data_IF_665908333260
#
_entry.id   IF_665908333260
#
_cell.length_a   1.000
_cell.length_b   1.000
_cell.length_c   1.000
_cell.angle_alpha   90.00
_cell.angle_beta   90.00
_cell.angle_gamma   90.00
#
_symmetry.space_group_name_H-M   'P 1'
#
loop_
_entity.id
_entity.type
_entity.pdbx_description
1 polymer ?
#
# COMPACT_ATOMS: atom_id res chain seq x y z
N UNK A 1 16.04 4.48 -30.09
CA UNK A 1 17.36 4.63 -29.49
C UNK A 1 18.16 5.71 -29.77
N UNK A 2 19.04 6.22 -29.22
CA UNK A 2 20.00 7.11 -29.66
C UNK A 2 21.39 6.05 -30.01
N UNK A 3 22.02 6.19 -30.81
CA UNK A 3 23.34 5.40 -31.42
C UNK A 3 23.94 5.03 -30.59
N UNK A 4 24.30 5.97 -29.49
CA UNK A 4 25.34 5.36 -28.51
C UNK A 4 24.59 3.64 -27.64
N UNK A 5 23.10 3.09 -27.94
CA UNK A 5 22.64 2.96 -27.26
C UNK A 5 22.51 0.95 -27.83
N UNK A 6 23.90 1.41 -28.79
CA UNK A 6 24.09 -0.02 -29.50
C UNK A 6 25.02 -0.99 -28.71
N UNK A 7 25.38 -0.71 -28.00
CA UNK A 7 26.52 -1.52 -26.93
C UNK A 7 25.46 -1.98 -25.52
N UNK A 8 24.19 -2.26 -25.43
CA UNK A 8 23.79 -2.23 -24.29
C UNK A 8 22.28 -3.30 -24.54
N UNK A 9 21.71 -3.19 -23.34
CA UNK A 9 20.58 -3.97 -23.30
C UNK A 9 19.53 -2.86 -22.79
N UNK A 10 19.13 -2.33 -24.25
CA UNK A 10 18.22 -0.83 -23.87
C UNK A 10 16.95 -1.53 -24.24
N UNK A 11 15.75 -0.74 -23.27
CA UNK A 11 14.36 -0.87 -24.06
C UNK A 11 13.71 0.87 -24.05
N UNK A 12 13.14 1.24 -25.31
CA UNK A 12 12.94 2.57 -25.05
C UNK A 12 11.40 2.38 -24.67
N UNK A 13 11.09 3.84 -24.03
CA UNK A 13 9.77 4.23 -23.48
C UNK A 13 8.47 3.76 -24.57
N UNK A 14 7.73 3.18 -24.63
CA UNK A 14 6.35 3.03 -25.34
C UNK A 14 5.43 3.31 -24.61
N UNK A 15 4.18 3.44 -25.60
CA UNK A 15 2.53 3.71 -25.11
C UNK A 15 1.66 3.17 -25.95
N UNK A 16 1.07 1.78 -25.26
CA UNK A 16 -0.02 1.19 -26.20
C UNK A 16 -1.44 1.71 -25.55
N UNK A 17 -2.34 1.84 -26.31
CA UNK A 17 -3.86 1.93 -26.64
C UNK A 17 -4.06 0.60 -26.37
N UNK A 18 -4.83 -0.32 -25.45
CA UNK A 18 -5.13 -1.47 -24.98
C UNK A 18 -6.88 -1.48 -24.80
N UNK A 19 -7.49 -2.24 -25.35
CA UNK A 19 -9.21 -2.23 -24.94
C UNK A 19 -9.68 -2.68 -23.85
N UNK A 20 -8.76 -3.28 -23.09
CA UNK A 20 -8.98 -3.69 -21.88
C UNK A 20 -8.22 -3.51 -20.89
N UNK A 21 -8.05 -3.45 -19.20
CA UNK A 21 -7.17 -3.74 -18.38
C UNK A 21 -7.10 -4.97 -18.10
N UNK A 22 -8.05 -5.93 -18.47
CA UNK A 22 -7.69 -7.54 -18.56
C UNK A 22 -7.11 -7.57 -19.10
N UNK A 23 -6.55 -7.34 -20.24
CA UNK A 23 -5.37 -7.96 -21.06
C UNK A 23 -4.11 -8.52 -20.59
N UNK A 24 -3.95 -7.25 -19.55
CA UNK A 24 -2.65 -7.34 -18.42
C UNK A 24 -2.37 -8.43 -17.45
N UNK A 25 -2.33 -9.67 -17.79
CA UNK A 25 -2.31 -10.60 -16.88
C UNK A 25 -1.01 -11.01 -16.02
N UNK A 26 -0.12 -10.23 -16.06
CA UNK A 26 1.32 -9.58 -14.96
C UNK A 26 1.97 -8.64 -15.42
N UNK A 27 2.03 -8.20 -14.32
CA UNK A 27 2.72 -7.15 -14.34
C UNK A 27 4.04 -6.42 -15.55
N UNK A 28 3.68 -5.83 -15.90
CA UNK A 28 4.85 -5.17 -17.11
C UNK A 28 6.05 -4.61 -16.63
N UNK A 29 7.11 -4.71 -16.16
CA UNK A 29 8.35 -4.28 -15.87
C UNK A 29 8.83 -3.13 -16.77
N UNK A 30 8.62 -2.27 -16.20
CA UNK A 30 9.44 -1.47 -17.64
C UNK A 30 9.37 -0.14 -18.22
N UNK A 31 9.49 0.79 -18.95
CA UNK A 31 9.07 1.87 -19.12
C UNK A 31 8.26 2.17 -20.49
N UNK A 32 7.31 1.28 -20.31
CA UNK A 32 5.89 0.82 -20.63
C UNK A 32 4.05 1.40 -20.18
N UNK A 33 3.56 2.04 -21.35
CA UNK A 33 2.15 2.91 -20.37
C UNK A 33 1.47 1.91 -21.49
N UNK A 34 0.54 1.42 -20.80
CA UNK A 34 -0.69 1.01 -20.88
C UNK A 34 -1.98 2.34 -21.49
N UNK A 35 -2.66 2.25 -21.91
CA UNK A 35 -4.27 3.10 -22.05
C UNK A 35 -5.36 2.88 -22.71
N UNK A 36 -6.25 2.45 -21.70
CA UNK A 36 -7.34 2.22 -21.56
C UNK A 36 -8.64 3.55 -21.59
N UNK A 37 -9.29 3.43 -22.67
CA UNK A 37 -10.65 4.50 -22.73
C UNK A 37 -11.49 3.53 -22.15
N UNK A 38 -12.23 4.93 -21.35
CA UNK A 38 -14.01 4.15 -21.24
C UNK A 38 -14.76 5.64 -21.08
N UNK A 39 -16.17 5.15 -20.96
CA UNK A 39 -16.82 6.02 -21.29
C UNK A 39 -17.17 6.81 -19.66
N UNK A 40 -17.57 8.00 -19.47
CA UNK A 40 -17.28 8.64 -18.62
C UNK A 40 -18.51 8.43 -17.26
N UNK A 41 -19.14 7.95 -18.01
CA UNK A 41 -20.55 7.24 -16.78
C UNK A 41 -20.09 5.89 -16.01
N UNK A 42 -18.94 5.08 -16.78
CA UNK A 42 -18.64 4.01 -16.32
C UNK A 42 -17.47 3.39 -14.93
N UNK A 43 -17.42 4.93 -14.53
CA UNK A 43 -15.77 4.98 -13.43
C UNK A 43 -16.42 3.47 -12.29
N UNK A 44 -17.45 3.11 -12.10
CA UNK A 44 -17.87 1.99 -11.47
C UNK A 44 -17.03 0.83 -11.86
N UNK A 45 -17.60 0.61 -13.36
CA UNK A 45 -16.85 -0.34 -13.44
C UNK A 45 -15.32 -0.58 -13.94
N UNK A 46 -14.50 1.17 -14.03
CA UNK A 46 -13.26 1.09 -13.93
C UNK A 46 -12.59 0.42 -12.65
N UNK A 47 -13.10 1.04 -11.39
CA UNK A 47 -12.67 1.05 -10.04
C UNK A 47 -12.59 -0.88 -10.29
N UNK A 48 -13.87 -1.13 -10.28
CA UNK A 48 -13.90 -3.02 -10.08
C UNK A 48 -12.87 -3.71 -11.09
N UNK A 49 -12.58 -3.06 -12.60
CA UNK A 49 -11.49 -3.61 -13.67
C UNK A 49 -10.24 -3.47 -12.90
N UNK A 50 -10.02 -2.34 -12.19
CA UNK A 50 -8.79 -2.26 -11.61
C UNK A 50 -8.78 -2.82 -10.32
N UNK A 51 -9.37 -3.01 -8.96
CA UNK A 51 -9.33 -4.04 -8.42
C UNK A 51 -9.29 -5.69 -8.38
N UNK A 52 -9.92 -6.00 -9.44
CA UNK A 52 -9.59 -7.59 -10.35
C UNK A 52 -8.24 -7.61 -10.94
N UNK A 53 -7.39 -6.74 -10.63
CA UNK A 53 -6.13 -6.97 -11.00
C UNK A 53 -5.27 -7.60 -9.95
N UNK A 54 -5.88 -7.49 -8.59
CA UNK A 54 -4.83 -7.46 -7.60
C UNK A 54 -3.84 -6.95 -7.10
N UNK A 55 -3.34 -5.78 -8.26
CA UNK A 55 -2.56 -5.07 -7.63
C UNK A 55 -3.04 -3.42 -7.14
N UNK A 56 -2.33 -3.16 -6.07
CA UNK A 56 -2.56 -1.78 -5.16
C UNK A 56 -1.37 -1.29 -4.64
N UNK A 57 -0.57 -0.40 -5.54
CA UNK A 57 0.40 0.14 -4.90
C UNK A 57 0.18 1.24 -4.90
N UNK A 58 0.07 2.09 -5.82
CA UNK A 58 -0.30 3.40 -6.03
C UNK A 58 -1.44 4.01 -7.12
N UNK A 59 -2.10 5.14 -6.91
CA UNK A 59 -3.75 4.85 -7.86
C UNK A 59 -3.35 6.91 -7.78
N UNK A 60 -3.34 7.26 -9.18
CA UNK A 60 -3.35 8.80 -9.51
C UNK A 60 -5.07 9.01 -10.40
N UNK A 61 -5.43 10.28 -9.59
CA UNK A 61 -6.77 10.61 -9.86
C UNK A 61 -6.39 11.88 -10.16
N UNK A 62 -6.65 12.42 -11.49
CA UNK A 62 -6.89 13.34 -12.06
C UNK A 62 -7.97 14.23 -12.19
N UNK A 63 -8.81 15.10 -11.10
CA UNK A 63 -10.16 15.52 -11.25
C UNK A 63 -10.92 16.49 -10.45
N UNK A 64 -11.61 17.36 -11.24
CA UNK A 64 -11.95 18.96 -10.29
C UNK A 64 -13.19 18.30 -9.68
N UNK A 65 -13.73 17.11 -9.96
CA UNK A 65 -14.99 16.48 -9.63
C UNK A 65 -15.33 15.77 -7.45
N UNK A 66 -15.33 16.44 -7.07
CA UNK A 66 -15.00 16.57 -5.93
C UNK A 66 -15.86 14.99 -5.60
N UNK A 67 -16.95 14.33 -5.84
CA UNK A 67 -17.40 13.35 -6.13
C UNK A 67 -17.45 12.36 -6.73
N UNK A 68 -16.24 12.56 -7.63
CA UNK A 68 -15.24 11.23 -8.45
C UNK A 68 -14.25 10.77 -7.38
N UNK A 69 -13.97 11.79 -6.75
CA UNK A 69 -12.62 11.60 -5.55
C UNK A 69 -13.18 10.48 -5.04
N UNK A 70 -14.22 11.14 -4.19
CA UNK A 70 -14.83 9.90 -3.11
C UNK A 70 -15.60 8.72 -3.52
N UNK A 71 -15.51 8.50 -4.59
CA UNK A 71 -16.37 7.46 -5.13
C UNK A 71 -15.18 6.90 -5.49
N UNK A 72 -14.18 7.03 -6.07
CA UNK A 72 -12.70 6.09 -6.40
C UNK A 72 -12.14 5.73 -4.87
N UNK A 73 -11.97 6.82 -3.76
CA UNK A 73 -11.73 6.28 -2.30
C UNK A 73 -12.07 5.33 -2.25
N UNK A 74 -13.57 5.17 -2.38
CA UNK A 74 -14.24 4.22 -1.70
C UNK A 74 -14.34 3.13 -2.05
N UNK A 75 -13.99 2.90 -3.28
CA UNK A 75 -14.37 1.71 -4.57
C UNK A 75 -12.86 1.10 -4.85
N UNK A 76 -11.44 1.59 -4.69
CA UNK A 76 -10.53 1.30 -5.41
C UNK A 76 -9.39 0.74 -4.09
N UNK A 77 -9.10 -0.52 -4.00
CA UNK A 77 -8.12 -0.76 -3.08
C UNK A 77 -6.84 -0.53 -3.35
N UNK A 78 -6.33 0.45 -2.60
CA UNK A 78 -5.12 0.81 -2.90
C UNK A 78 -4.16 1.49 -1.68
N UNK A 79 -2.97 1.24 -1.71
CA UNK A 79 -1.53 1.38 -0.29
C UNK A 79 -1.76 3.06 -0.78
N UNK A 80 -1.86 3.92 -1.66
CA UNK A 80 -1.47 5.07 -1.86
C UNK A 80 -2.57 5.67 -3.02
N UNK A 81 -3.23 6.42 -2.44
CA UNK A 81 -4.01 7.22 -3.37
C UNK A 81 -3.58 9.33 -3.57
N UNK A 82 -3.35 9.33 -4.48
CA UNK A 82 -3.10 10.85 -4.79
C UNK A 82 -4.02 11.61 -6.09
N UNK A 83 -4.52 13.07 -5.46
CA UNK A 83 -5.87 13.50 -6.30
C UNK A 83 -4.80 14.52 -6.63
N UNK A 84 -5.02 14.82 -7.87
CA UNK A 84 -4.47 15.94 -9.06
C UNK A 84 -2.76 16.18 -8.17
N UNK A 85 -1.67 15.56 -8.45
CA UNK A 85 -0.15 15.46 -8.13
C UNK A 85 -0.16 13.71 -8.63
N UNK A 86 1.34 13.74 -8.66
CA UNK A 86 2.14 12.57 -9.64
C UNK A 86 1.47 11.36 -8.49
N UNK A 87 1.87 10.33 -9.10
CA UNK A 87 1.49 9.05 -8.10
C UNK A 87 3.29 8.38 -7.76
N UNK A 88 4.24 8.15 -8.77
CA UNK A 88 5.62 7.67 -8.26
C UNK A 88 6.03 7.20 -7.17
N UNK A 89 5.32 7.89 -5.98
CA UNK A 89 6.04 7.66 -4.83
C UNK A 89 5.54 7.93 -3.30
N UNK A 90 6.05 8.28 -2.43
CA UNK A 90 5.80 8.69 -1.19
C UNK A 90 7.01 10.07 -0.17
N UNK A 91 6.69 10.64 -0.05
CA UNK A 91 8.07 11.59 0.68
C UNK A 91 8.24 10.93 1.56
N UNK A 92 9.79 10.60 1.83
CA UNK A 92 10.15 9.81 2.92
C UNK A 92 10.04 10.91 4.35
N UNK A 93 9.58 10.00 5.21
CA UNK A 93 9.53 10.76 6.70
C UNK A 93 7.66 11.59 6.75
N UNK A 94 6.54 11.74 5.99
CA UNK A 94 5.71 12.78 5.62
C UNK A 94 4.59 11.50 5.24
N UNK A 95 5.17 10.49 4.52
CA UNK A 95 3.64 9.62 3.94
C UNK A 95 4.36 8.52 3.84
N UNK A 96 3.52 7.33 5.07
CA UNK A 96 4.03 6.20 4.95
C UNK A 96 3.36 5.32 3.33
N UNK A 97 4.23 4.34 2.86
CA UNK A 97 4.16 4.22 1.76
C UNK A 97 4.33 2.47 1.49
N UNK A 98 3.59 1.76 0.99
CA UNK A 98 3.06 0.29 0.81
C UNK A 98 1.43 0.35 0.23
N UNK A 99 1.54 -0.92 -0.84
CA UNK A 99 0.21 -1.34 -1.17
C UNK A 99 -0.35 -2.88 -0.43
N UNK A 100 -1.23 -2.81 -1.34
CA UNK A 100 -2.61 -4.21 -0.82
C UNK A 100 -2.17 -4.67 -1.96
N UNK A 101 -2.97 -6.54 -1.60
CA UNK A 101 -2.86 -7.27 -2.46
C UNK A 101 -1.37 -7.93 -3.03
N UNK A 102 -1.37 -8.04 -4.43
CA UNK A 102 -0.54 -8.26 -4.93
C UNK A 102 0.98 -7.47 -4.58
N UNK A 103 0.35 -6.34 -3.94
CA UNK A 103 1.71 -4.99 -4.21
C UNK A 103 2.15 -4.50 -2.76
N UNK A 104 1.72 -5.65 -1.45
CA UNK A 104 1.87 -5.50 -0.29
C UNK A 104 1.50 -6.48 0.22
N UNK A 105 1.92 -6.66 2.07
CA UNK A 105 1.48 -7.90 2.89
C UNK A 105 1.60 -7.21 4.02
N UNK A 106 1.33 -5.49 4.27
CA UNK A 106 1.24 -5.01 5.91
C UNK A 106 1.08 -3.84 5.93
N UNK A 107 1.81 -3.42 7.08
CA UNK A 107 1.64 -1.81 7.18
C UNK A 107 3.09 -1.40 6.65
N UNK A 108 2.78 -0.23 6.47
CA UNK A 108 3.24 0.67 5.20
C UNK A 108 4.44 0.90 5.98
N UNK A 109 5.85 1.24 4.88
CA UNK A 109 6.85 1.69 5.77
C UNK A 109 6.74 3.10 6.19
N UNK A 110 7.63 3.59 7.06
CA UNK A 110 7.41 4.58 7.30
C UNK A 110 6.10 5.16 8.34
N UNK A 111 4.92 4.35 8.34
CA UNK A 111 3.93 4.31 8.96
C UNK A 111 4.22 3.89 10.59
N UNK A 112 2.90 3.92 11.27
CA UNK A 112 3.12 4.09 12.54
C UNK A 112 2.77 2.80 13.25
N UNK A 113 1.87 2.01 12.28
CA UNK A 113 1.90 0.42 12.45
C UNK A 113 3.39 -0.62 11.80
N UNK A 114 4.17 0.03 11.58
CA UNK A 114 5.21 -0.55 10.37
C UNK A 114 6.07 -1.53 11.79
N UNK A 115 6.44 -0.88 13.43
CA UNK A 115 6.91 -1.67 14.50
C UNK A 115 6.23 -2.54 14.69
N UNK A 116 5.18 -2.80 14.83
CA UNK A 116 4.55 -4.27 15.15
C UNK A 116 4.30 -5.23 14.42
N UNK A 117 5.40 -5.28 13.32
CA UNK A 117 5.51 -6.53 12.47
C UNK A 117 6.60 -7.30 12.81
N UNK A 118 7.53 -6.74 13.60
CA UNK A 118 8.80 -7.12 14.79
C UNK A 118 8.37 -7.48 16.30
N UNK A 119 7.31 -6.99 16.04
CA UNK A 119 6.79 -7.48 17.83
C UNK A 119 5.66 -8.98 17.55
N UNK A 120 5.77 -9.67 18.92
CA UNK A 120 5.21 -10.64 19.32
C UNK A 120 4.32 -10.73 20.35
N UNK A 121 3.16 -10.72 20.45
CA UNK A 121 2.91 -10.64 21.65
C UNK A 121 3.04 -11.68 23.17
N UNK A 122 3.55 -11.72 24.09
CA UNK A 122 3.60 -12.42 24.77
C UNK A 122 3.19 -12.52 26.17
N UNK A 123 2.14 -13.36 26.83
CA UNK A 123 1.34 -13.52 28.01
C UNK A 123 2.17 -14.73 28.95
N UNK A 124 2.22 -13.76 30.35
CA UNK A 124 3.12 -14.31 31.58
C UNK A 124 2.01 -14.21 32.51
N UNK A 125 1.77 -15.66 32.94
CA UNK A 125 0.31 -15.53 34.24
C UNK A 125 1.05 -16.23 35.11
N UNK A 126 1.39 -15.67 36.15
CA UNK A 126 1.70 -16.49 37.68
C UNK A 126 0.42 -16.27 38.50
N UNK A 127 0.40 -17.64 39.48
CA UNK A 127 -0.25 -18.05 40.24
C UNK A 127 0.35 -17.56 41.75
N UNK A 128 -0.05 -16.99 42.47
CA UNK A 128 0.32 -16.00 43.58
C UNK A 128 -0.40 -17.32 44.68
N UNK A 129 -0.98 -17.93 44.80
CA UNK A 129 -1.62 -18.86 45.73
C UNK A 129 -1.02 -20.38 45.80
N UNK A 130 0.31 -20.57 44.64
CA UNK A 130 1.12 -21.86 45.43
C UNK A 130 2.30 -21.58 45.98
N UNK A 131 2.63 -19.84 46.13
CA UNK A 131 3.71 -19.30 46.60
C UNK A 131 3.52 -18.85 48.20
N UNK A 132 2.15 -19.46 48.46
CA UNK A 132 1.86 -19.20 50.12
C UNK A 132 1.06 -18.28 50.61
N UNK A 133 0.03 -17.80 49.51
CA UNK A 133 -0.62 -16.44 49.27
C UNK A 133 0.08 -15.24 48.81
N UNK A 134 -0.92 -14.06 49.49
CA UNK A 134 -0.71 -12.49 48.94
C UNK A 134 1.00 -12.15 49.04
N UNK A 135 1.52 -12.65 49.59
CA UNK A 135 3.12 -12.36 50.04
C UNK A 135 3.56 -11.19 49.05
N UNK A 136 3.43 -11.55 47.27
CA UNK A 136 3.75 -10.46 46.00
C UNK A 136 3.30 -9.51 46.54
N UNK A 137 2.27 -9.39 46.42
CA UNK A 137 1.07 -7.91 46.39
C UNK A 137 1.79 -7.16 48.14
N UNK A 138 2.25 -7.85 48.81
CA UNK A 138 2.59 -7.13 50.03
C UNK A 138 4.18 -6.62 49.80
N UNK A 139 5.19 -7.35 48.72
CA UNK A 139 6.60 -7.04 48.50
C UNK A 139 6.29 -5.68 47.43
N UNK A 140 5.08 -5.50 46.83
CA UNK A 140 4.94 -4.13 46.27
C UNK A 140 5.17 -2.73 46.58
N UNK A 141 5.47 -2.87 48.01
CA UNK A 141 5.63 -1.54 48.55
C UNK A 141 7.04 -0.96 48.73
N UNK A 142 8.24 -2.37 48.17
CA UNK A 142 9.60 -2.35 48.71
C UNK A 142 9.83 -1.57 46.70
N UNK A 143 9.69 -1.38 45.61
CA UNK A 143 10.30 -0.71 44.30
C UNK A 143 10.44 0.32 44.89
N UNK A 144 12.35 0.38 44.63
CA UNK A 144 13.13 1.43 44.72
C UNK A 144 12.49 2.83 43.81
N UNK A 145 11.91 4.18 44.68
CA UNK A 145 11.49 5.46 43.85
C UNK A 145 12.85 5.40 42.84
N UNK A 146 13.19 5.35 41.62
CA UNK A 146 14.23 6.25 41.50
C UNK A 146 13.41 7.62 40.80
#
# INVERSE_FOLDING_TARGET
>A
LPTYAAHGTFVSPAAYEIEAISLLKREVFGPVLHVVRFAGNRMAEVCDALNATGFGLTLGLHTRIESTVNEVRRRVRVGNMYVNRNQIGAVVGAQPFGGEGLSGTGPKAGGGHYMHRFATERVCSTDTTASGGNAALMSMETAPKN
#
